data_IF_196188840046
#
_entry.id   IF_196188840046
#
_cell.length_a   1.000
_cell.length_b   1.000
_cell.length_c   1.000
_cell.angle_alpha   90.00
_cell.angle_beta   90.00
_cell.angle_gamma   90.00
#
_symmetry.space_group_name_H-M   'P 1'
#
loop_
_entity.id
_entity.type
_entity.pdbx_description
1 polymer ?
#
# COMPACT_ATOMS: atom_id res chain seq x y z
N UNK A 1 55.65 16.63 -21.33
CA UNK A 1 55.22 16.41 -20.42
C UNK A 1 53.77 17.41 -19.83
N UNK A 2 52.85 17.13 -19.39
CA UNK A 2 51.73 17.81 -18.25
C UNK A 2 50.59 17.23 -18.83
N UNK A 3 50.05 16.07 -19.01
CA UNK A 3 48.52 15.72 -18.51
C UNK A 3 48.32 15.96 -16.91
N UNK A 4 46.94 15.83 -16.51
CA UNK A 4 46.58 16.01 -15.24
C UNK A 4 46.27 17.48 -14.62
N UNK A 5 45.35 18.33 -15.35
CA UNK A 5 44.87 19.35 -14.10
C UNK A 5 43.67 19.82 -14.27
N UNK A 6 42.37 18.93 -14.46
CA UNK A 6 41.35 20.57 -14.98
C UNK A 6 40.09 19.79 -14.71
N UNK A 7 40.05 18.31 -14.66
CA UNK A 7 38.73 17.60 -14.41
C UNK A 7 37.70 17.60 -12.84
N UNK A 8 37.88 18.46 -12.46
CA UNK A 8 37.12 18.79 -11.00
C UNK A 8 36.44 20.02 -10.95
N UNK A 9 35.76 20.67 -12.47
CA UNK A 9 34.68 21.45 -12.33
C UNK A 9 33.22 21.38 -13.05
N UNK A 10 33.18 19.59 -12.50
CA UNK A 10 31.91 19.06 -13.33
C UNK A 10 31.33 18.79 -12.14
N UNK A 11 31.23 19.25 -11.33
CA UNK A 11 30.19 19.03 -9.98
C UNK A 11 29.53 19.69 -10.20
N UNK A 12 28.17 19.54 -10.29
CA UNK A 12 26.95 20.00 -10.73
C UNK A 12 26.19 20.30 -9.08
N UNK A 13 26.47 21.04 -8.32
CA UNK A 13 25.53 21.47 -7.37
C UNK A 13 24.08 20.43 -7.01
N UNK A 14 24.13 18.98 -7.22
CA UNK A 14 22.59 18.27 -7.13
C UNK A 14 22.64 18.13 -5.99
N UNK A 15 23.40 17.80 -4.53
CA UNK A 15 23.66 17.89 -3.19
C UNK A 15 22.54 18.59 -2.48
N UNK A 16 21.95 19.31 -2.92
CA UNK A 16 20.69 19.91 -2.62
C UNK A 16 19.10 20.08 -3.08
N UNK A 17 19.05 18.76 -2.84
CA UNK A 17 17.51 18.12 -2.98
C UNK A 17 17.22 16.91 -2.31
N UNK A 18 18.37 15.80 -2.24
CA UNK A 18 18.09 14.73 -1.28
C UNK A 18 17.14 15.21 0.11
N UNK A 19 15.64 14.94 0.08
CA UNK A 19 15.10 15.04 1.32
C UNK A 19 16.47 14.39 2.66
N UNK A 20 16.68 15.19 3.45
CA UNK A 20 17.49 14.55 4.72
C UNK A 20 16.61 13.61 5.28
N UNK A 21 17.05 11.95 5.08
CA UNK A 21 16.47 11.04 5.87
C UNK A 21 15.96 11.36 7.25
N UNK A 22 16.99 12.45 8.21
CA UNK A 22 16.29 13.11 9.28
C UNK A 22 14.97 13.77 9.26
N UNK A 23 14.27 14.01 7.70
CA UNK A 23 12.45 14.18 8.11
C UNK A 23 11.87 13.39 8.07
N UNK A 24 12.53 12.01 8.17
CA UNK A 24 11.39 10.60 8.06
C UNK A 24 11.57 10.20 9.45
N UNK A 25 12.21 11.38 10.34
CA UNK A 25 11.92 10.88 12.18
C UNK A 25 11.05 11.76 13.01
N UNK A 26 10.67 12.51 12.48
CA UNK A 26 9.68 14.40 13.26
C UNK A 26 8.52 13.75 12.89
N UNK A 27 7.97 12.96 12.58
CA UNK A 27 6.38 12.51 12.05
C UNK A 27 6.02 11.25 13.07
N UNK A 28 5.16 10.88 13.63
CA UNK A 28 4.26 9.94 14.45
C UNK A 28 4.27 8.77 13.28
N UNK A 29 4.30 8.71 12.14
CA UNK A 29 4.66 8.07 11.03
C UNK A 29 5.17 8.13 9.65
N UNK A 30 6.51 8.45 9.88
CA UNK A 30 7.46 9.24 8.81
C UNK A 30 7.41 8.72 7.25
N UNK A 31 7.14 7.30 7.06
CA UNK A 31 6.82 6.63 5.81
C UNK A 31 5.65 6.80 5.22
N UNK A 32 4.38 7.37 4.42
CA UNK A 32 3.99 7.55 3.76
C UNK A 32 4.19 6.89 2.20
N UNK A 33 3.56 5.53 1.82
CA UNK A 33 3.28 5.25 0.99
C UNK A 33 2.12 5.28 0.46
N UNK A 34 1.63 5.30 -1.31
CA UNK A 34 0.63 5.64 -1.86
C UNK A 34 0.64 4.01 -2.79
N UNK A 35 -0.67 3.52 -2.58
CA UNK A 35 -0.93 2.05 -2.87
C UNK A 35 -2.66 2.16 -3.16
N UNK A 36 -3.10 0.62 -3.21
CA UNK A 36 -4.38 0.46 -3.44
C UNK A 36 -4.67 -0.67 -2.49
N UNK A 37 -5.85 -0.43 -1.99
CA UNK A 37 -6.70 -1.30 -1.25
C UNK A 37 -7.80 -2.27 -2.12
N UNK A 38 -8.12 -3.34 -2.02
CA UNK A 38 -9.34 -3.71 -2.48
C UNK A 38 -9.41 -4.93 -2.12
N UNK A 39 -11.09 -5.05 -2.37
CA UNK A 39 -11.52 -6.53 -1.74
C UNK A 39 -12.71 -6.90 -2.94
N UNK A 40 -13.52 -8.26 -2.42
CA UNK A 40 -14.52 -8.36 -3.19
C UNK A 40 -15.99 -7.83 -2.30
N UNK A 41 -16.93 -7.17 -2.98
CA UNK A 41 -17.96 -6.62 -2.51
C UNK A 41 -19.48 -7.14 -3.62
N UNK A 42 -20.43 -7.54 -2.94
CA UNK A 42 -21.40 -8.21 -3.00
C UNK A 42 -22.61 -7.01 -3.45
N UNK A 43 -23.76 -7.37 -4.50
CA UNK A 43 -24.59 -6.60 -4.49
C UNK A 43 -25.00 -5.83 -3.15
N UNK A 44 -25.09 -6.28 -2.13
CA UNK A 44 -25.59 -5.30 -1.03
C UNK A 44 -24.80 -4.59 -0.37
N UNK A 45 -23.38 -4.27 -0.94
CA UNK A 45 -22.24 -3.92 -0.65
C UNK A 45 -21.42 -4.73 1.12
N UNK A 46 -21.66 -5.40 0.98
CA UNK A 46 -21.34 -6.44 1.70
C UNK A 46 -19.80 -7.20 1.37
N UNK A 47 -19.22 -7.29 2.75
CA UNK A 47 -16.81 -7.77 2.44
C UNK A 47 -17.62 -8.90 3.59
N UNK A 48 -16.38 -9.77 2.61
CA UNK A 48 -16.13 -10.65 3.43
C UNK A 48 -14.01 -10.84 2.89
N UNK A 49 -13.16 -9.98 3.11
CA UNK A 49 -12.00 -9.90 2.50
C UNK A 49 -10.87 -10.15 3.61
N UNK A 50 -11.35 -10.65 4.71
CA UNK A 50 -10.38 -10.86 5.89
C UNK A 50 -9.19 -11.98 5.78
N UNK A 51 -9.69 -13.02 5.23
CA UNK A 51 -9.30 -13.89 5.56
C UNK A 51 -8.05 -14.21 4.06
N UNK A 52 -9.24 -14.22 2.86
CA UNK A 52 -7.97 -13.75 1.59
C UNK A 52 -6.67 -12.70 2.04
N UNK A 53 -7.05 -11.73 2.55
CA UNK A 53 -5.99 -10.51 2.73
C UNK A 53 -5.38 -11.16 3.41
N UNK A 54 -5.20 -12.13 4.95
CA UNK A 54 -4.20 -12.81 5.28
C UNK A 54 -3.44 -13.75 4.34
N UNK A 55 -4.01 -13.94 3.43
CA UNK A 55 -3.14 -15.62 2.35
C UNK A 55 -1.82 -14.73 1.57
N UNK A 56 -2.30 -13.00 0.97
CA UNK A 56 -1.38 -12.90 0.39
C UNK A 56 -0.57 -11.59 1.31
N UNK A 57 -0.32 -11.94 2.44
CA UNK A 57 0.19 -11.05 3.36
C UNK A 57 -0.20 -9.61 3.34
N UNK A 58 -1.86 -9.34 2.76
CA UNK A 58 -1.96 -8.22 3.18
C UNK A 58 -2.72 -8.12 5.12
N UNK A 59 -3.54 -6.94 5.24
CA UNK A 59 -4.30 -6.52 6.11
C UNK A 59 -5.34 -5.89 5.55
N UNK A 60 -6.70 -6.36 6.85
CA UNK A 60 -8.04 -5.59 6.86
C UNK A 60 -8.18 -4.75 7.63
N UNK A 61 -8.73 -3.50 7.84
CA UNK A 61 -9.16 -2.67 8.62
C UNK A 61 -10.97 -2.08 8.87
N UNK A 62 -11.11 -2.35 10.01
CA UNK A 62 -12.96 -1.72 10.07
C UNK A 62 -12.50 -0.11 10.51
N UNK A 63 -13.30 0.19 9.96
CA UNK A 63 -13.20 1.74 10.72
C UNK A 63 -12.21 2.87 9.66
N UNK A 64 -11.82 2.89 8.58
CA UNK A 64 -10.72 3.12 8.09
C UNK A 64 -11.37 4.00 6.90
N UNK A 65 -12.22 5.18 7.17
CA UNK A 65 -12.81 5.70 5.93
C UNK A 65 -13.61 5.00 4.91
N UNK A 66 -13.39 5.43 4.05
CA UNK A 66 -13.93 4.68 2.70
C UNK A 66 -13.25 3.18 1.68
N UNK A 67 -12.19 3.26 2.86
CA UNK A 67 -11.64 1.68 2.63
C UNK A 67 -11.50 0.87 3.63
N UNK A 68 -12.32 0.74 4.40
CA UNK A 68 -12.87 -0.15 5.67
C UNK A 68 -13.36 -1.51 4.97
N UNK A 69 -12.86 -2.65 5.54
CA UNK A 69 -13.34 -3.96 5.32
C UNK A 69 -12.24 -4.14 3.63
N UNK A 70 -11.71 -3.25 2.70
CA UNK A 70 -10.69 -3.72 2.30
C UNK A 70 -9.20 -3.74 2.43
N UNK A 71 -8.83 -5.02 1.72
CA UNK A 71 -7.37 -5.48 1.91
C UNK A 71 -6.02 -4.68 1.49
N UNK A 72 -5.77 -4.20 2.36
CA UNK A 72 -4.29 -3.41 1.67
C UNK A 72 -2.92 -4.35 1.72
N UNK A 73 -1.69 -3.62 1.41
CA UNK A 73 -0.50 -4.58 1.52
C UNK A 73 -0.39 -4.26 3.19
N UNK A 74 0.09 -5.45 3.35
CA UNK A 74 0.74 -5.16 5.09
C UNK A 74 2.10 -4.91 5.10
N UNK A 75 3.31 -5.58 3.99
CA UNK A 75 4.31 -5.52 4.38
C UNK A 75 4.85 -5.28 2.69
N UNK A 76 5.77 -5.17 2.15
CA UNK A 76 6.86 -4.99 1.14
C UNK A 76 6.72 -5.84 -0.13
N UNK A 77 6.52 -7.39 0.47
CA UNK A 77 6.85 -8.23 0.10
C UNK A 77 5.29 -8.66 -0.91
N UNK A 78 4.38 -8.39 0.03
CA UNK A 78 2.85 -8.67 -0.14
C UNK A 78 2.52 -8.47 -1.41
N UNK A 79 1.59 -9.71 -2.40
CA UNK A 79 0.93 -9.13 -2.98
C UNK A 79 0.25 -8.03 -3.91
N UNK A 80 0.22 -7.25 -5.10
CA UNK A 80 -0.20 -6.15 -5.69
C UNK A 80 -2.13 -7.00 -5.33
N UNK A 81 -2.52 -6.19 -4.51
CA UNK A 81 -3.85 -6.16 -4.21
C UNK A 81 -5.11 -5.99 -5.20
N UNK A 82 -4.79 -5.39 -6.47
CA UNK A 82 -5.58 -5.65 -7.94
C UNK A 82 -5.18 -6.73 -8.66
N UNK A 83 -3.60 -7.55 -8.30
CA UNK A 83 -3.45 -8.87 -8.66
C UNK A 83 -4.42 -9.77 -8.32
N UNK A 84 -4.51 -9.56 -6.96
CA UNK A 84 -5.71 -10.49 -6.25
C UNK A 84 -7.40 -10.79 -6.13
N UNK A 85 -7.43 -10.20 -5.96
CA UNK A 85 -9.22 -8.88 -5.60
C UNK A 85 -9.38 -9.14 -7.38
N UNK A 86 -9.59 -10.04 -8.71
CA UNK A 86 -9.83 -10.01 -9.33
C UNK A 86 -11.57 -10.37 -9.61
N UNK A 87 -12.29 -9.56 -11.18
CA UNK A 87 -13.29 -9.86 -11.71
C UNK A 87 -13.71 -11.92 -11.27
N UNK A 88 -12.82 -12.64 -11.89
CA UNK A 88 -12.80 -13.85 -11.70
C UNK A 88 -12.98 -14.34 -10.36
N UNK A 89 -12.10 -14.32 -9.44
CA UNK A 89 -11.91 -14.41 -8.23
C UNK A 89 -12.84 -13.98 -6.83
N UNK A 90 -13.49 -12.57 -7.58
CA UNK A 90 -14.54 -11.90 -6.64
C UNK A 90 -16.05 -12.84 -7.20
N UNK A 91 -16.25 -13.10 -8.43
CA UNK A 91 -17.23 -13.75 -9.34
C UNK A 91 -17.41 -15.60 -8.23
N UNK A 92 -16.36 -15.98 -8.09
CA UNK A 92 -15.72 -17.65 -7.16
C UNK A 92 -16.67 -17.10 -6.08
N UNK A 93 -16.43 -16.04 -5.13
CA UNK A 93 -16.55 -15.71 -3.86
C UNK A 93 -17.89 -15.90 -3.24
N UNK A 94 -17.87 -16.43 -2.19
CA UNK A 94 -19.56 -16.53 -0.76
C UNK A 94 -19.05 -15.41 0.11
N UNK A 95 -19.77 -14.41 0.21
CA UNK A 95 -20.01 -13.38 1.44
C UNK A 95 -21.49 -13.29 1.28
N UNK A 96 -21.62 -13.86 3.11
CA UNK A 96 -22.77 -14.09 4.02
C UNK A 96 -23.67 -15.30 3.01
N UNK A 97 -23.62 -16.42 2.31
CA UNK A 97 -24.17 -17.00 1.92
C UNK A 97 -24.87 -16.91 0.35
N UNK A 98 -24.24 -15.49 0.16
CA UNK A 98 -24.23 -14.96 -1.39
C UNK A 98 -23.37 -15.39 -2.31
N UNK A 99 -23.51 -16.37 -3.01
CA UNK A 99 -22.36 -16.46 -4.67
C UNK A 99 -21.96 -14.95 -5.15
N UNK A 100 -21.41 -14.94 -5.56
CA UNK A 100 -21.05 -13.69 -7.19
C UNK A 100 -20.94 -12.16 -5.76
N UNK A 101 -18.87 -11.88 -5.95
CA UNK A 101 -19.16 -10.42 -6.09
C UNK A 101 -18.32 -9.47 -6.97
N UNK A 102 -18.26 -8.73 -6.81
CA UNK A 102 -17.32 -7.64 -7.63
C UNK A 102 -16.19 -6.98 -7.31
N UNK A 103 -14.93 -6.96 -7.94
CA UNK A 103 -13.53 -6.21 -7.35
C UNK A 103 -13.85 -5.04 -7.37
N UNK A 104 -13.82 -4.15 -5.77
CA UNK A 104 -13.75 -2.58 -5.75
C UNK A 104 -11.90 -2.82 -4.89
N UNK A 105 -11.59 -1.84 -6.00
CA UNK A 105 -10.33 -0.79 -5.36
C UNK A 105 -10.62 0.45 -5.23
N UNK A 106 -9.24 0.96 -4.11
CA UNK A 106 -9.59 2.27 -4.00
C UNK A 106 -8.03 2.60 -3.41
N UNK A 107 -7.51 3.79 -3.33
CA UNK A 107 -5.97 4.45 -3.31
C UNK A 107 -6.32 4.78 -2.15
N UNK A 108 -5.54 4.17 -1.44
CA UNK A 108 -4.91 4.54 0.30
C UNK A 108 -3.64 4.75 0.35
N UNK A 109 -3.18 5.77 1.50
CA UNK A 109 -1.81 5.84 1.80
C UNK A 109 -1.56 5.03 3.02
N UNK A 110 -0.65 4.18 3.00
CA UNK A 110 -0.24 3.55 3.85
C UNK A 110 1.17 4.30 4.74
N UNK A 111 1.18 3.98 5.91
CA UNK A 111 2.11 4.11 7.56
C UNK A 111 2.68 3.19 7.70
N UNK A 112 4.33 3.08 7.91
CA UNK A 112 5.06 2.86 8.76
C UNK A 112 3.97 2.49 10.61
N UNK A 113 3.86 1.06 10.79
CA UNK A 113 3.33 1.22 11.94
C UNK A 113 3.52 0.41 13.37
N UNK A 114 5.40 0.89 12.62
CA UNK A 114 6.59 0.82 14.13
C UNK A 114 6.65 -0.86 14.63
N UNK A 115 5.64 -1.68 13.74
CA UNK A 115 6.01 -3.28 14.02
C UNK A 115 6.77 -3.74 12.87
N UNK A 116 6.95 -2.82 12.10
CA UNK A 116 7.83 -3.57 10.74
C UNK A 116 6.37 -3.52 9.14
N UNK A 117 5.32 -3.17 9.95
CA UNK A 117 4.40 -3.83 8.90
C UNK A 117 3.61 -2.08 8.82
N UNK A 118 3.07 -2.16 7.70
CA UNK A 118 2.29 -1.16 7.01
C UNK A 118 0.68 -0.97 7.47
N UNK A 119 0.31 0.47 7.75
CA UNK A 119 -0.97 0.51 8.10
C UNK A 119 -1.83 1.70 7.20
N UNK A 120 -3.23 1.97 7.29
CA UNK A 120 -3.51 3.61 6.53
C UNK A 120 -3.04 4.94 7.28
N UNK A 121 -2.92 5.65 6.88
CA UNK A 121 -2.18 6.61 7.95
C UNK A 121 -3.34 7.47 8.92
N UNK A 122 -4.75 7.47 8.61
CA UNK A 122 -5.06 7.88 9.50
C UNK A 122 -5.99 6.94 10.49
N UNK A 123 -5.03 6.71 11.23
CA UNK A 123 -5.18 5.90 12.69
C UNK A 123 -5.32 6.96 13.41
#
# INVERSE_FOLDING_TARGET
MKFFAALVALLPAAALAAPSLVARQSAAHPFVMDSVACGCVNASGQMDNHGDCIYVAGDTRANVGDVSGLCYKRVSWARDMPSVFTAEFCANKWINGVKGATPVCKPVKLCDNYDGGWAPCNL
#
